data_IF_953994271152
#
_entry.id   IF_953994271152
#
_cell.length_a   1.000
_cell.length_b   1.000
_cell.length_c   1.000
_cell.angle_alpha   90.00
_cell.angle_beta   90.00
_cell.angle_gamma   90.00
#
_symmetry.space_group_name_H-M   'P 1'
#
loop_
_entity.id
_entity.type
_entity.pdbx_description
1 polymer ?
2 non-polymer ?
3 non-polymer ?
4 water ?
#
# COMPACT_ATOMS: atom_id res chain seq x y z
N UNK A 4 11.72 4.56 14.34
CA UNK A 4 10.97 4.87 15.55
C UNK A 4 9.48 4.70 15.32
N UNK A 5 8.69 5.09 16.31
CA UNK A 5 7.27 4.81 16.35
C UNK A 5 6.42 6.02 16.01
N UNK A 6 6.99 7.02 15.36
CA UNK A 6 6.24 8.25 15.14
C UNK A 6 5.15 8.00 14.09
N UNK A 7 4.01 8.66 14.30
CA UNK A 7 2.79 8.38 13.58
C UNK A 7 2.23 9.66 12.99
N UNK A 8 1.23 9.48 12.12
CA UNK A 8 0.40 10.57 11.62
C UNK A 8 -1.02 10.27 12.08
N UNK A 9 -1.71 11.32 12.51
CA UNK A 9 -3.11 11.19 12.89
C UNK A 9 -3.98 11.19 11.64
N UNK A 10 -4.81 10.15 11.47
CA UNK A 10 -5.73 10.05 10.34
C UNK A 10 -7.01 10.86 10.61
N UNK A 11 -7.77 11.08 9.52
CA UNK A 11 -8.94 11.96 9.60
C UNK A 11 -10.08 11.34 10.40
N UNK A 12 -9.96 10.08 10.82
CA UNK A 12 -10.86 9.45 11.78
C UNK A 12 -10.29 9.37 13.18
N UNK A 13 -9.10 9.94 13.41
CA UNK A 13 -8.54 9.99 14.74
C UNK A 13 -7.66 8.82 15.12
N UNK A 14 -7.56 7.80 14.28
CA UNK A 14 -6.60 6.75 14.51
C UNK A 14 -5.22 7.22 14.09
N UNK A 15 -4.19 6.58 14.63
CA UNK A 15 -2.81 6.93 14.32
C UNK A 15 -2.18 5.85 13.45
N UNK A 16 -1.48 6.27 12.41
CA UNK A 16 -0.83 5.37 11.45
C UNK A 16 0.67 5.55 11.56
N UNK A 17 1.46 4.50 11.79
CA UNK A 17 2.93 4.65 11.76
C UNK A 17 3.39 5.09 10.37
N UNK A 18 4.34 6.03 10.36
CA UNK A 18 4.68 6.69 9.09
C UNK A 18 5.57 5.82 8.21
N UNK A 19 6.22 4.82 8.78
CA UNK A 19 6.93 3.81 8.03
C UNK A 19 6.16 2.50 8.16
N UNK A 20 5.95 1.83 7.03
CA UNK A 20 5.28 0.55 7.04
C UNK A 20 6.06 -0.50 6.27
N UNK A 21 5.75 -1.74 6.59
CA UNK A 21 6.40 -2.92 6.04
C UNK A 21 5.53 -3.49 4.94
N UNK A 22 6.04 -3.54 3.71
CA UNK A 22 5.29 -4.18 2.64
C UNK A 22 5.53 -5.69 2.67
N UNK A 23 4.45 -6.46 2.39
CA UNK A 23 4.53 -7.92 2.46
C UNK A 23 4.32 -8.65 1.14
N UNK A 24 3.96 -7.96 0.04
CA UNK A 24 3.89 -8.64 -1.24
C UNK A 24 5.27 -9.14 -1.67
N UNK A 25 5.32 -10.33 -2.25
CA UNK A 25 6.50 -10.78 -2.98
C UNK A 25 6.04 -11.46 -4.26
N UNK A 26 6.91 -11.52 -5.30
CA UNK A 26 6.50 -12.19 -6.55
C UNK A 26 5.96 -13.60 -6.32
N UNK A 27 5.15 -14.07 -7.27
CA UNK A 27 4.47 -15.36 -7.12
C UNK A 27 5.46 -16.49 -6.85
N UNK A 28 6.63 -16.45 -7.47
CA UNK A 28 7.60 -17.53 -7.33
C UNK A 28 8.24 -17.59 -5.95
N UNK A 29 8.00 -16.61 -5.08
CA UNK A 29 8.56 -16.63 -3.73
C UNK A 29 7.66 -17.49 -2.84
N UNK A 30 8.18 -18.55 -2.21
CA UNK A 30 7.33 -19.45 -1.44
C UNK A 30 6.62 -18.69 -0.32
N UNK A 31 5.38 -19.14 -0.03
CA UNK A 31 4.55 -18.48 0.99
C UNK A 31 5.24 -18.44 2.35
N UNK A 32 6.05 -19.43 2.68
CA UNK A 32 6.66 -19.48 4.00
C UNK A 32 7.58 -18.28 4.25
N UNK A 33 8.15 -17.70 3.19
CA UNK A 33 9.07 -16.58 3.34
C UNK A 33 8.36 -15.35 3.90
N UNK A 34 7.05 -15.22 3.67
CA UNK A 34 6.32 -14.09 4.24
C UNK A 34 6.28 -14.17 5.77
N UNK A 35 6.17 -15.38 6.31
CA UNK A 35 6.10 -15.57 7.75
C UNK A 35 7.37 -15.08 8.44
N UNK A 36 8.53 -15.47 7.90
CA UNK A 36 9.81 -15.12 8.51
C UNK A 36 10.10 -13.63 8.39
N UNK A 37 9.81 -13.04 7.23
CA UNK A 37 10.13 -11.64 6.99
C UNK A 37 9.29 -10.73 7.88
N UNK A 38 8.04 -11.09 8.12
CA UNK A 38 7.19 -10.23 8.94
C UNK A 38 7.61 -10.27 10.40
N UNK A 39 8.00 -11.45 10.90
CA UNK A 39 8.58 -11.52 12.23
C UNK A 39 9.82 -10.63 12.34
N UNK A 40 10.72 -10.73 11.36
CA UNK A 40 11.94 -9.92 11.41
C UNK A 40 11.62 -8.44 11.32
N UNK A 41 10.61 -8.08 10.54
CA UNK A 41 10.20 -6.69 10.44
C UNK A 41 9.77 -6.14 11.80
N UNK A 42 8.97 -6.92 12.53
CA UNK A 42 8.48 -6.50 13.84
C UNK A 42 9.64 -6.41 14.84
N UNK A 43 10.59 -7.34 14.77
CA UNK A 43 11.73 -7.27 15.67
C UNK A 43 12.59 -6.04 15.40
N UNK A 44 12.68 -5.63 14.13
CA UNK A 44 13.47 -4.47 13.75
C UNK A 44 12.83 -3.16 14.17
N UNK A 45 11.54 -3.14 14.41
CA UNK A 45 10.89 -1.90 14.79
C UNK A 45 9.65 -1.56 14.00
N UNK A 46 9.40 -2.25 12.89
CA UNK A 46 8.20 -1.99 12.10
C UNK A 46 6.96 -2.27 12.93
N UNK A 47 6.00 -1.36 12.88
CA UNK A 47 4.70 -1.56 13.50
C UNK A 47 3.56 -1.50 12.50
N UNK A 48 3.76 -0.86 11.35
CA UNK A 48 2.78 -0.78 10.29
C UNK A 48 3.11 -1.87 9.28
N UNK A 49 2.15 -2.79 9.06
CA UNK A 49 2.33 -3.94 8.18
C UNK A 49 1.23 -3.93 7.13
N UNK A 50 1.63 -3.99 5.86
CA UNK A 50 0.73 -3.88 4.71
C UNK A 50 0.64 -5.23 3.99
N UNK A 51 -0.58 -5.79 3.93
CA UNK A 51 -0.87 -6.95 3.06
C UNK A 51 -2.17 -6.69 2.32
N UNK A 52 -2.77 -7.77 1.80
CA UNK A 52 -3.92 -7.77 0.88
C UNK A 52 -4.35 -9.21 0.67
N UNK A 53 -5.64 -9.42 0.34
CA UNK A 53 -6.06 -10.78 0.00
C UNK A 53 -5.38 -11.25 -1.28
N UNK A 54 -5.11 -10.32 -2.20
CA UNK A 54 -4.39 -10.63 -3.42
C UNK A 54 -3.03 -11.28 -3.15
N UNK A 55 -2.36 -10.91 -2.07
CA UNK A 55 -0.97 -11.35 -1.88
C UNK A 55 -0.86 -12.82 -1.57
N UNK A 56 -1.97 -13.49 -1.28
CA UNK A 56 -1.97 -14.90 -0.90
C UNK A 56 -0.97 -15.16 0.23
N UNK A 57 -0.92 -14.26 1.23
CA UNK A 57 0.00 -14.44 2.35
C UNK A 57 -0.62 -14.14 3.72
N UNK A 58 -1.93 -13.90 3.80
CA UNK A 58 -2.49 -13.41 5.05
C UNK A 58 -2.44 -14.46 6.14
N UNK A 59 -2.46 -15.75 5.78
CA UNK A 59 -2.24 -16.76 6.79
C UNK A 59 -0.85 -16.64 7.39
N UNK A 60 0.15 -16.38 6.56
CA UNK A 60 1.52 -16.28 7.06
C UNK A 60 1.71 -14.98 7.85
N UNK A 61 1.23 -13.86 7.31
CA UNK A 61 1.40 -12.57 7.97
C UNK A 61 0.69 -12.54 9.32
N UNK A 62 -0.52 -13.11 9.37
CA UNK A 62 -1.21 -13.26 10.64
C UNK A 62 -0.44 -14.15 11.61
N UNK A 63 0.11 -15.27 11.11
CA UNK A 63 0.88 -16.14 11.99
C UNK A 63 2.07 -15.39 12.58
N UNK A 64 2.70 -14.52 11.78
CA UNK A 64 3.86 -13.78 12.25
C UNK A 64 3.48 -12.77 13.33
N UNK A 65 2.43 -11.99 13.07
CA UNK A 65 1.98 -10.96 14.01
C UNK A 65 1.59 -11.58 15.34
N UNK A 66 0.81 -12.67 15.28
CA UNK A 66 0.31 -13.29 16.50
C UNK A 66 1.41 -14.03 17.25
N UNK A 67 2.51 -14.39 16.57
CA UNK A 67 3.65 -14.96 17.27
C UNK A 67 4.44 -13.88 18.01
N UNK A 68 4.55 -12.69 17.44
CA UNK A 68 5.19 -11.58 18.13
C UNK A 68 4.34 -11.04 19.26
N UNK A 69 3.02 -11.22 19.20
CA UNK A 69 2.17 -10.96 20.34
C UNK A 69 2.36 -12.02 21.40
N UNK A 70 2.42 -13.29 20.99
CA UNK A 70 2.47 -14.38 21.95
C UNK A 70 3.76 -14.34 22.76
N UNK A 71 4.88 -14.03 22.12
CA UNK A 71 6.13 -13.96 22.85
C UNK A 71 6.29 -12.64 23.59
N UNK A 72 5.26 -11.79 23.59
CA UNK A 72 5.26 -10.58 24.36
C UNK A 72 6.03 -9.42 23.77
N UNK A 73 6.53 -9.56 22.53
CA UNK A 73 7.30 -8.47 21.92
C UNK A 73 6.42 -7.24 21.73
N UNK A 74 5.19 -7.44 21.27
CA UNK A 74 4.26 -6.38 20.96
C UNK A 74 2.88 -6.83 21.41
N UNK A 75 2.00 -5.86 21.63
CA UNK A 75 0.58 -6.13 21.80
C UNK A 75 -0.15 -5.72 20.54
N UNK A 76 -1.38 -6.24 20.40
CA UNK A 76 -2.15 -5.98 19.18
C UNK A 76 -2.31 -4.49 18.93
N UNK A 77 -2.50 -3.71 20.00
CA UNK A 77 -2.70 -2.28 19.85
C UNK A 77 -1.46 -1.58 19.30
N UNK A 78 -0.27 -2.18 19.42
CA UNK A 78 0.95 -1.59 18.86
C UNK A 78 1.08 -1.81 17.36
N UNK A 79 0.38 -2.79 16.81
CA UNK A 79 0.50 -3.17 15.40
C UNK A 79 -0.61 -2.48 14.61
N UNK A 80 -0.24 -1.90 13.47
CA UNK A 80 -1.18 -1.31 12.54
C UNK A 80 -1.17 -2.20 11.30
N UNK A 81 -2.21 -3.02 11.13
CA UNK A 81 -2.26 -4.00 10.05
C UNK A 81 -3.28 -3.57 8.99
N UNK A 82 -2.84 -3.58 7.73
CA UNK A 82 -3.67 -3.21 6.58
C UNK A 82 -3.99 -4.45 5.75
N UNK A 83 -5.26 -4.63 5.40
CA UNK A 83 -5.60 -5.56 4.34
C UNK A 83 -6.34 -4.79 3.23
N UNK A 84 -6.65 -5.51 2.14
CA UNK A 84 -7.27 -4.89 0.97
C UNK A 84 -8.31 -5.82 0.36
N UNK A 85 -9.40 -5.20 -0.09
CA UNK A 85 -10.50 -5.88 -0.77
C UNK A 85 -10.18 -6.00 -2.26
N UNK A 86 -10.15 -7.23 -2.77
CA UNK A 86 -9.74 -7.42 -4.16
C UNK A 86 -10.92 -7.22 -5.12
N UNK A 87 -10.60 -7.12 -6.40
CA UNK A 87 -11.57 -6.77 -7.44
C UNK A 87 -12.66 -7.82 -7.65
N UNK A 88 -12.47 -9.05 -7.19
CA UNK A 88 -13.50 -10.06 -7.38
C UNK A 88 -14.60 -9.98 -6.33
N UNK A 89 -14.48 -9.10 -5.33
CA UNK A 89 -15.51 -8.90 -4.32
C UNK A 89 -15.90 -7.42 -4.17
N UNK A 90 -15.85 -6.65 -5.28
CA UNK A 90 -16.38 -5.29 -5.25
C UNK A 90 -17.89 -5.27 -5.03
N UNK A 91 -18.61 -6.29 -5.49
CA UNK A 91 -20.06 -6.30 -5.36
C UNK A 91 -20.47 -6.16 -3.90
N UNK A 92 -21.42 -5.28 -3.57
CA UNK A 92 -21.69 -4.94 -2.16
C UNK A 92 -21.86 -6.15 -1.26
N UNK A 93 -22.67 -7.13 -1.69
CA UNK A 93 -22.99 -8.30 -0.89
C UNK A 93 -21.77 -9.20 -0.67
N UNK A 94 -20.69 -9.03 -1.44
CA UNK A 94 -19.46 -9.81 -1.30
C UNK A 94 -18.38 -9.12 -0.49
N UNK A 95 -18.58 -7.87 -0.08
CA UNK A 95 -17.53 -7.10 0.58
C UNK A 95 -17.23 -7.66 1.96
N UNK A 96 -18.27 -7.84 2.78
CA UNK A 96 -18.06 -8.31 4.15
C UNK A 96 -17.58 -9.75 4.15
N UNK A 97 -18.18 -10.64 3.35
CA UNK A 97 -17.56 -11.97 3.18
C UNK A 97 -16.06 -11.93 2.91
N UNK A 98 -15.60 -11.05 2.02
CA UNK A 98 -14.17 -10.98 1.72
C UNK A 98 -13.37 -10.52 2.93
N UNK A 99 -13.86 -9.50 3.66
CA UNK A 99 -13.15 -9.07 4.87
C UNK A 99 -13.12 -10.18 5.91
N UNK A 100 -14.25 -10.85 6.13
CA UNK A 100 -14.28 -11.93 7.10
C UNK A 100 -13.37 -13.08 6.67
N UNK A 101 -13.23 -13.29 5.37
CA UNK A 101 -12.33 -14.35 4.90
C UNK A 101 -10.87 -13.99 5.18
N UNK A 102 -10.49 -12.72 4.99
CA UNK A 102 -9.16 -12.27 5.37
C UNK A 102 -8.92 -12.42 6.87
N UNK A 103 -9.89 -11.99 7.68
CA UNK A 103 -9.73 -12.10 9.13
C UNK A 103 -9.58 -13.55 9.57
N UNK A 104 -10.33 -14.45 8.94
CA UNK A 104 -10.22 -15.88 9.26
C UNK A 104 -8.84 -16.42 8.89
N UNK A 105 -8.35 -16.08 7.70
CA UNK A 105 -6.98 -16.45 7.34
C UNK A 105 -5.99 -15.87 8.33
N UNK A 106 -6.20 -14.62 8.74
CA UNK A 106 -5.30 -13.96 9.66
C UNK A 106 -5.46 -14.47 11.09
N UNK A 107 -6.66 -14.97 11.41
CA UNK A 107 -7.07 -15.29 12.79
C UNK A 107 -6.93 -14.07 13.71
N UNK A 108 -7.30 -12.91 13.17
CA UNK A 108 -7.40 -11.67 13.92
C UNK A 108 -8.86 -11.22 13.95
N UNK A 109 -9.24 -10.51 15.01
CA UNK A 109 -10.61 -10.03 15.16
C UNK A 109 -10.92 -8.82 14.29
N UNK A 110 -9.90 -8.05 13.90
CA UNK A 110 -10.11 -6.85 13.10
C UNK A 110 -8.82 -6.52 12.37
N UNK A 111 -8.94 -5.75 11.29
CA UNK A 111 -7.79 -5.10 10.66
C UNK A 111 -7.79 -3.64 11.10
N UNK A 112 -6.60 -3.03 11.11
CA UNK A 112 -6.53 -1.61 11.41
C UNK A 112 -6.98 -0.75 10.24
N UNK A 113 -6.86 -1.27 9.02
CA UNK A 113 -7.13 -0.51 7.82
C UNK A 113 -7.55 -1.48 6.73
N UNK A 114 -8.67 -1.17 6.07
CA UNK A 114 -9.17 -1.96 4.96
C UNK A 114 -9.32 -1.04 3.76
N UNK A 115 -8.73 -1.45 2.64
CA UNK A 115 -8.67 -0.63 1.43
C UNK A 115 -9.40 -1.32 0.29
N UNK A 116 -10.13 -0.54 -0.51
CA UNK A 116 -10.43 -0.97 -1.87
C UNK A 116 -9.12 -1.01 -2.65
N UNK A 117 -8.76 -2.19 -3.15
CA UNK A 117 -7.41 -2.42 -3.65
C UNK A 117 -7.19 -1.75 -5.02
N UNK A 118 -8.19 -1.77 -5.88
CA UNK A 118 -8.01 -1.32 -7.25
C UNK A 118 -9.38 -1.08 -7.84
N UNK A 119 -9.65 0.09 -8.44
CA UNK A 119 -11.03 0.45 -8.79
C UNK A 119 -11.64 -0.31 -9.97
N UNK A 120 -10.95 -1.26 -10.61
CA UNK A 120 -11.52 -2.00 -11.75
C UNK A 120 -12.04 -3.34 -11.25
N UNK A 121 -13.31 -3.63 -11.50
CA UNK A 121 -13.95 -4.86 -11.00
C UNK A 121 -13.72 -6.04 -11.95
N UNK A 122 -13.72 -7.26 -11.38
CA UNK A 122 -13.61 -8.49 -12.16
C UNK A 122 -14.66 -9.49 -11.68
N UNK A 123 -14.87 -10.52 -12.50
CA UNK A 123 -15.91 -11.51 -12.26
C UNK A 123 -15.82 -12.08 -10.85
N UNK A 124 -16.93 -12.19 -10.12
CA UNK A 124 -16.88 -12.86 -8.82
C UNK A 124 -16.46 -14.33 -8.97
N UNK A 125 -15.75 -14.81 -7.97
CA UNK A 125 -15.33 -16.19 -7.94
C UNK A 125 -14.02 -16.31 -7.18
N UNK A 126 -13.54 -17.56 -7.09
CA UNK A 126 -12.31 -17.82 -6.37
C UNK A 126 -11.09 -17.26 -7.10
N UNK A 127 -11.13 -17.20 -8.43
CA UNK A 127 -9.97 -16.78 -9.21
C UNK A 127 -9.77 -15.27 -9.08
N UNK A 128 -8.53 -14.85 -8.76
CA UNK A 128 -8.27 -13.42 -8.58
C UNK A 128 -8.14 -12.68 -9.90
N UNK A 129 -7.64 -13.33 -10.95
CA UNK A 129 -7.62 -12.74 -12.29
C UNK A 129 -8.33 -13.67 -13.27
N UNK A 130 -9.67 -13.70 -13.26
CA UNK A 130 -10.38 -14.61 -14.17
C UNK A 130 -10.12 -14.20 -15.62
N UNK A 131 -10.04 -15.20 -16.51
CA UNK A 131 -9.70 -14.95 -17.91
C UNK A 131 -10.60 -15.76 -18.84
N UNK A 132 -10.98 -15.15 -19.98
CA UNK A 132 -11.78 -15.82 -20.98
C UNK A 132 -10.87 -16.67 -21.88
N UNK A 133 -11.43 -17.19 -22.98
CA UNK A 133 -10.69 -18.11 -23.84
C UNK A 133 -9.62 -17.42 -24.68
N UNK A 134 -9.68 -16.10 -24.81
CA UNK A 134 -8.65 -15.36 -25.52
C UNK A 134 -7.65 -14.71 -24.58
N UNK A 135 -7.72 -15.01 -23.28
CA UNK A 135 -6.74 -14.54 -22.31
C UNK A 135 -7.00 -13.16 -21.75
N UNK A 136 -8.18 -12.59 -21.98
CA UNK A 136 -8.44 -11.26 -21.48
C UNK A 136 -9.29 -11.34 -20.21
N UNK A 137 -9.16 -10.32 -19.37
CA UNK A 137 -9.81 -10.34 -18.07
C UNK A 137 -11.33 -10.25 -18.25
N UNK A 138 -12.07 -11.05 -17.45
CA UNK A 138 -13.53 -11.01 -17.40
C UNK A 138 -13.89 -9.92 -16.42
N UNK A 139 -14.05 -8.71 -16.96
CA UNK A 139 -14.39 -7.58 -16.14
C UNK A 139 -15.83 -7.69 -15.66
N UNK A 140 -16.10 -7.01 -14.56
CA UNK A 140 -17.42 -6.90 -13.95
C UNK A 140 -17.80 -5.43 -13.85
N UNK A 141 -19.09 -5.19 -13.68
CA UNK A 141 -19.65 -3.84 -13.66
C UNK A 141 -20.25 -3.63 -12.28
N UNK A 142 -19.59 -2.82 -11.46
CA UNK A 142 -19.99 -2.54 -10.10
C UNK A 142 -19.94 -1.04 -9.89
N UNK A 143 -20.86 -0.54 -9.08
CA UNK A 143 -20.83 0.85 -8.64
C UNK A 143 -19.91 0.94 -7.43
N UNK A 144 -18.72 1.52 -7.60
CA UNK A 144 -17.77 1.61 -6.50
C UNK A 144 -18.31 2.44 -5.33
N UNK A 145 -19.32 3.28 -5.56
CA UNK A 145 -19.94 3.95 -4.43
C UNK A 145 -20.71 2.96 -3.58
N UNK A 146 -21.35 1.97 -4.23
CA UNK A 146 -21.97 0.88 -3.49
C UNK A 146 -20.93 0.00 -2.82
N UNK A 147 -19.76 -0.18 -3.45
CA UNK A 147 -18.68 -0.88 -2.77
C UNK A 147 -18.26 -0.15 -1.50
N UNK A 148 -18.05 1.17 -1.60
CA UNK A 148 -17.59 1.94 -0.45
C UNK A 148 -18.58 1.89 0.70
N UNK A 149 -19.88 1.95 0.39
CA UNK A 149 -20.90 1.84 1.45
C UNK A 149 -20.80 0.51 2.19
N UNK A 150 -20.57 -0.59 1.45
CA UNK A 150 -20.36 -1.86 2.12
C UNK A 150 -19.05 -1.87 2.92
N UNK A 151 -18.02 -1.14 2.44
CA UNK A 151 -16.79 -1.03 3.22
C UNK A 151 -17.03 -0.19 4.48
N UNK A 152 -17.84 0.86 4.36
CA UNK A 152 -18.23 1.65 5.53
C UNK A 152 -18.92 0.79 6.59
N UNK A 153 -19.79 -0.13 6.15
CA UNK A 153 -20.48 -1.01 7.11
C UNK A 153 -19.49 -1.91 7.84
N UNK A 154 -18.33 -2.16 7.23
CA UNK A 154 -17.30 -2.95 7.88
C UNK A 154 -16.66 -2.17 9.04
N UNK A 155 -16.58 -0.85 8.90
CA UNK A 155 -16.14 -0.02 10.02
C UNK A 155 -17.22 0.05 11.10
N UNK A 156 -18.49 0.20 10.69
CA UNK A 156 -19.61 0.17 11.62
C UNK A 156 -19.53 -1.05 12.52
N UNK A 157 -19.27 -2.22 11.91
CA UNK A 157 -19.23 -3.50 12.60
C UNK A 157 -17.98 -3.68 13.44
N UNK A 158 -17.04 -2.74 13.39
CA UNK A 158 -15.79 -2.85 14.11
C UNK A 158 -14.81 -3.87 13.57
N UNK A 159 -14.99 -4.33 12.33
CA UNK A 159 -14.08 -5.28 11.71
C UNK A 159 -12.90 -4.61 11.03
N UNK A 160 -12.98 -3.30 10.82
CA UNK A 160 -11.89 -2.48 10.32
C UNK A 160 -11.92 -1.16 11.07
N UNK A 161 -10.80 -0.80 11.69
CA UNK A 161 -10.76 0.41 12.50
C UNK A 161 -10.77 1.66 11.64
N UNK A 162 -10.03 1.65 10.52
CA UNK A 162 -10.09 2.69 9.51
C UNK A 162 -10.28 2.06 8.15
N UNK A 163 -10.73 2.88 7.18
CA UNK A 163 -10.99 2.39 5.83
C UNK A 163 -10.42 3.40 4.83
N UNK A 164 -10.01 2.89 3.67
CA UNK A 164 -9.41 3.76 2.68
C UNK A 164 -9.42 3.14 1.30
N UNK A 165 -8.62 3.74 0.40
CA UNK A 165 -8.58 3.31 -0.98
C UNK A 165 -7.13 3.17 -1.44
N UNK A 166 -6.96 2.60 -2.64
CA UNK A 166 -5.65 2.41 -3.23
C UNK A 166 -5.82 2.51 -4.74
N UNK A 167 -4.85 3.11 -5.44
CA UNK A 167 -4.91 3.19 -6.90
C UNK A 167 -6.13 3.97 -7.40
N UNK A 168 -6.56 4.97 -6.64
CA UNK A 168 -7.66 5.84 -7.02
C UNK A 168 -7.04 7.13 -7.53
N UNK A 169 -7.58 7.63 -8.64
CA UNK A 169 -7.15 8.91 -9.18
C UNK A 169 -8.03 10.01 -8.56
N UNK A 170 -7.77 11.26 -8.94
CA UNK A 170 -8.49 12.35 -8.30
C UNK A 170 -9.99 12.26 -8.56
N UNK A 171 -10.38 11.94 -9.80
CA UNK A 171 -11.80 11.74 -10.14
C UNK A 171 -12.48 10.70 -9.25
N UNK A 172 -11.80 9.57 -9.00
CA UNK A 172 -12.41 8.53 -8.18
C UNK A 172 -12.42 8.91 -6.70
N UNK A 173 -11.40 9.63 -6.24
CA UNK A 173 -11.44 10.18 -4.88
C UNK A 173 -12.61 11.12 -4.71
N UNK A 174 -12.86 11.97 -5.71
CA UNK A 174 -13.98 12.90 -5.65
C UNK A 174 -15.32 12.17 -5.68
N UNK A 175 -15.39 11.05 -6.42
CA UNK A 175 -16.64 10.29 -6.47
C UNK A 175 -17.02 9.77 -5.09
N UNK A 176 -16.04 9.32 -4.31
CA UNK A 176 -16.29 8.84 -2.95
C UNK A 176 -16.56 10.03 -2.02
N UNK A 177 -15.72 11.07 -2.11
CA UNK A 177 -15.80 12.19 -1.18
C UNK A 177 -17.14 12.90 -1.30
N UNK A 178 -17.69 12.97 -2.50
CA UNK A 178 -18.93 13.68 -2.77
C UNK A 178 -20.13 12.75 -2.90
N UNK A 179 -20.00 11.49 -2.51
CA UNK A 179 -21.13 10.59 -2.55
C UNK A 179 -22.22 11.04 -1.58
N UNK A 180 -23.49 11.02 -1.98
CA UNK A 180 -24.57 11.28 -1.04
C UNK A 180 -24.56 10.28 0.12
N UNK A 181 -24.69 10.81 1.33
CA UNK A 181 -24.79 9.97 2.51
C UNK A 181 -23.48 9.42 3.00
N UNK A 182 -22.36 10.00 2.58
CA UNK A 182 -21.05 9.49 2.96
C UNK A 182 -20.90 9.48 4.47
N UNK A 183 -20.53 8.32 5.00
CA UNK A 183 -20.28 8.17 6.42
C UNK A 183 -18.83 8.49 6.77
N UNK A 184 -17.88 7.86 6.09
CA UNK A 184 -16.46 7.99 6.39
C UNK A 184 -15.69 8.34 5.13
N UNK A 185 -14.90 9.42 5.19
CA UNK A 185 -13.93 9.65 4.13
C UNK A 185 -12.88 8.54 4.14
N UNK A 186 -12.27 8.25 3.00
CA UNK A 186 -11.05 7.42 3.03
C UNK A 186 -9.99 8.11 3.87
N UNK A 187 -9.32 7.32 4.71
CA UNK A 187 -8.23 7.91 5.50
C UNK A 187 -6.97 8.04 4.67
N UNK A 188 -6.90 7.35 3.54
CA UNK A 188 -5.65 7.30 2.80
C UNK A 188 -5.95 6.87 1.38
N UNK A 189 -5.00 7.19 0.50
CA UNK A 189 -4.96 6.67 -0.87
C UNK A 189 -3.56 6.09 -1.03
N UNK A 190 -3.47 4.77 -1.18
CA UNK A 190 -2.19 4.09 -1.34
C UNK A 190 -1.87 3.96 -2.82
N UNK A 191 -0.79 4.61 -3.23
CA UNK A 191 -0.45 4.74 -4.65
C UNK A 191 1.04 4.60 -4.80
N UNK A 192 1.48 4.26 -6.01
CA UNK A 192 2.91 4.21 -6.31
C UNK A 192 3.52 5.61 -6.13
N UNK A 193 4.65 5.68 -5.42
CA UNK A 193 5.29 6.97 -5.23
C UNK A 193 6.76 6.76 -4.87
N UNK A 194 7.64 7.42 -5.63
CA UNK A 194 9.09 7.28 -5.52
C UNK A 194 9.67 8.49 -6.27
N UNK A 195 10.99 8.75 -6.20
CA UNK A 195 11.52 9.97 -6.83
C UNK A 195 11.35 10.03 -8.33
N UNK A 196 11.14 8.90 -9.00
CA UNK A 196 10.88 8.89 -10.44
C UNK A 196 9.39 9.06 -10.77
N UNK A 197 8.50 9.02 -9.77
CA UNK A 197 7.06 9.24 -9.96
C UNK A 197 6.56 9.78 -8.62
N UNK A 198 6.81 11.08 -8.39
CA UNK A 198 6.69 11.63 -7.04
C UNK A 198 5.27 12.12 -6.71
N UNK A 199 4.34 12.04 -7.66
CA UNK A 199 2.92 12.23 -7.40
C UNK A 199 2.61 13.58 -6.77
N UNK A 200 3.39 14.61 -7.10
CA UNK A 200 3.17 15.93 -6.51
C UNK A 200 1.70 16.34 -6.58
N UNK A 201 1.09 16.27 -7.76
CA UNK A 201 -0.28 16.74 -7.91
C UNK A 201 -1.26 15.91 -7.07
N UNK A 202 -1.18 14.57 -7.16
CA UNK A 202 -2.09 13.75 -6.36
C UNK A 202 -1.82 13.90 -4.86
N UNK A 203 -0.56 14.08 -4.47
CA UNK A 203 -0.23 14.27 -3.07
C UNK A 203 -0.82 15.57 -2.55
N UNK A 204 -0.68 16.65 -3.31
CA UNK A 204 -1.30 17.91 -2.90
C UNK A 204 -2.82 17.77 -2.82
N UNK A 205 -3.43 17.03 -3.74
CA UNK A 205 -4.89 16.89 -3.71
C UNK A 205 -5.36 16.10 -2.49
N UNK A 206 -4.68 14.98 -2.18
CA UNK A 206 -5.01 14.24 -0.96
C UNK A 206 -4.88 15.12 0.26
N UNK A 207 -3.75 15.84 0.36
CA UNK A 207 -3.53 16.74 1.48
C UNK A 207 -4.68 17.71 1.64
N UNK A 208 -5.20 18.19 0.51
CA UNK A 208 -6.29 19.16 0.48
C UNK A 208 -7.60 18.60 1.03
N UNK A 209 -7.78 17.28 1.01
CA UNK A 209 -8.98 16.64 1.52
C UNK A 209 -8.73 15.81 2.79
N UNK A 210 -7.61 16.05 3.49
CA UNK A 210 -7.31 15.32 4.74
C UNK A 210 -7.20 13.81 4.49
N UNK A 211 -6.56 13.46 3.39
CA UNK A 211 -6.32 12.06 3.03
C UNK A 211 -4.81 11.86 2.98
N UNK A 212 -4.31 10.85 3.68
CA UNK A 212 -2.89 10.53 3.67
C UNK A 212 -2.54 9.80 2.38
N UNK A 213 -1.46 10.22 1.71
CA UNK A 213 -0.87 9.44 0.64
C UNK A 213 0.10 8.43 1.26
N UNK A 214 -0.12 7.15 0.98
CA UNK A 214 0.78 6.08 1.39
C UNK A 214 1.49 5.62 0.12
N UNK A 215 2.82 5.75 0.11
CA UNK A 215 3.64 5.44 -1.06
C UNK A 215 3.88 3.94 -1.14
N UNK A 216 3.50 3.31 -2.25
CA UNK A 216 3.96 1.96 -2.51
C UNK A 216 5.00 1.97 -3.62
N UNK A 217 5.73 0.86 -3.71
CA UNK A 217 6.85 0.74 -4.65
C UNK A 217 7.82 1.90 -4.45
N UNK A 218 8.02 2.28 -3.19
CA UNK A 218 8.80 3.47 -2.86
C UNK A 218 10.30 3.26 -3.06
N UNK A 219 10.74 2.01 -3.20
CA UNK A 219 12.11 1.67 -3.55
C UNK A 219 12.23 1.27 -5.02
N UNK A 220 11.19 1.49 -5.81
CA UNK A 220 11.24 1.20 -7.22
C UNK A 220 10.63 -0.11 -7.65
N UNK A 221 9.90 -0.79 -6.74
CA UNK A 221 9.08 -1.95 -7.01
C UNK A 221 9.88 -3.25 -7.12
N UNK A 222 9.16 -4.36 -7.03
CA UNK A 222 9.75 -5.69 -7.17
C UNK A 222 10.27 -5.94 -8.57
N UNK A 223 9.70 -5.23 -9.57
CA UNK A 223 10.05 -5.39 -10.98
C UNK A 223 9.72 -6.80 -11.47
N UNK A 224 8.68 -7.40 -10.91
CA UNK A 224 8.23 -8.73 -11.34
C UNK A 224 7.64 -8.62 -12.74
N UNK A 225 8.19 -9.41 -13.67
CA UNK A 225 7.55 -9.59 -14.96
C UNK A 225 6.31 -10.48 -14.80
N UNK A 226 5.24 -10.23 -15.57
CA UNK A 226 5.06 -9.24 -16.62
C UNK A 226 4.32 -7.99 -16.14
N UNK A 227 4.49 -7.63 -14.86
CA UNK A 227 3.81 -6.49 -14.27
C UNK A 227 4.58 -5.19 -14.48
N UNK A 228 5.91 -5.26 -14.47
CA UNK A 228 6.78 -4.10 -14.57
C UNK A 228 7.64 -4.26 -15.81
N UNK A 229 7.78 -3.18 -16.57
CA UNK A 229 8.63 -3.18 -17.77
C UNK A 229 10.08 -3.38 -17.35
N UNK A 230 10.74 -4.45 -17.78
CA UNK A 230 12.15 -4.66 -17.38
C UNK A 230 13.11 -3.62 -17.93
N UNK A 231 12.71 -2.85 -18.94
CA UNK A 231 13.57 -1.83 -19.51
C UNK A 231 13.39 -0.47 -18.83
N UNK A 232 12.48 -0.36 -17.88
CA UNK A 232 12.37 0.83 -17.06
C UNK A 232 13.67 1.04 -16.28
N UNK A 233 14.05 2.29 -16.00
CA UNK A 233 15.26 2.51 -15.20
C UNK A 233 15.08 1.94 -13.80
N UNK A 234 16.20 1.61 -13.15
CA UNK A 234 16.19 1.04 -11.81
C UNK A 234 16.40 2.17 -10.80
N UNK A 235 15.37 2.45 -10.00
CA UNK A 235 15.39 3.61 -9.11
C UNK A 235 16.61 3.64 -8.21
N UNK A 236 16.91 2.51 -7.55
CA UNK A 236 17.99 2.50 -6.56
C UNK A 236 19.38 2.55 -7.17
N UNK A 237 19.47 2.55 -8.50
CA UNK A 237 20.73 2.82 -9.18
C UNK A 237 20.91 4.31 -9.49
N UNK A 238 19.98 5.15 -9.03
CA UNK A 238 20.01 6.54 -9.44
C UNK A 238 21.26 7.24 -8.91
N UNK A 239 21.97 7.99 -9.75
CA UNK A 239 23.22 8.63 -9.27
C UNK A 239 23.01 9.62 -8.15
N UNK A 240 21.93 10.41 -8.18
CA UNK A 240 21.69 11.40 -7.13
C UNK A 240 21.35 10.72 -5.82
N UNK A 241 20.48 9.72 -5.84
CA UNK A 241 20.19 8.98 -4.62
C UNK A 241 21.45 8.32 -4.08
N UNK A 242 22.26 7.75 -4.97
CA UNK A 242 23.50 7.11 -4.56
C UNK A 242 24.50 8.11 -4.02
N UNK A 243 24.55 9.32 -4.59
CA UNK A 243 25.48 10.33 -4.11
C UNK A 243 25.08 10.85 -2.73
N UNK A 244 23.78 11.07 -2.53
CA UNK A 244 23.30 11.50 -1.22
C UNK A 244 23.48 10.42 -0.18
N UNK A 245 23.38 9.16 -0.58
CA UNK A 245 23.65 8.06 0.33
C UNK A 245 25.09 8.10 0.81
N UNK A 246 26.04 8.28 -0.12
CA UNK A 246 27.44 8.40 0.28
C UNK A 246 27.64 9.59 1.20
N UNK A 247 27.06 10.74 0.85
CA UNK A 247 27.28 11.96 1.63
C UNK A 247 26.81 11.78 3.07
N UNK A 248 25.70 11.07 3.27
CA UNK A 248 25.08 10.90 4.59
C UNK A 248 25.48 9.62 5.30
N UNK A 249 26.33 8.78 4.70
CA UNK A 249 26.64 7.46 5.25
C UNK A 249 25.38 6.61 5.38
N UNK A 250 24.57 6.59 4.32
CA UNK A 250 23.35 5.79 4.29
C UNK A 250 23.36 5.00 2.99
N UNK A 251 22.16 4.66 2.50
CA UNK A 251 21.96 3.87 1.30
C UNK A 251 20.97 4.56 0.38
N UNK A 252 20.91 4.16 -0.90
CA UNK A 252 19.92 4.79 -1.78
C UNK A 252 18.50 4.52 -1.33
N UNK A 253 18.19 3.30 -0.93
CA UNK A 253 16.87 3.01 -0.38
C UNK A 253 16.51 3.93 0.79
N UNK A 254 17.47 4.18 1.70
CA UNK A 254 17.17 5.04 2.85
C UNK A 254 16.98 6.49 2.44
N UNK A 255 17.70 6.97 1.42
CA UNK A 255 17.42 8.30 0.91
C UNK A 255 16.00 8.34 0.34
N UNK A 256 15.63 7.31 -0.41
CA UNK A 256 14.32 7.31 -1.06
C UNK A 256 13.18 7.28 -0.04
N UNK A 257 13.38 6.60 1.09
CA UNK A 257 12.34 6.58 2.13
C UNK A 257 12.33 7.88 2.95
N UNK A 258 13.51 8.41 3.27
CA UNK A 258 13.58 9.68 4.00
C UNK A 258 12.92 10.80 3.19
N UNK A 259 13.09 10.76 1.87
CA UNK A 259 12.45 11.73 0.99
C UNK A 259 10.95 11.80 1.26
N UNK A 260 10.29 10.63 1.30
CA UNK A 260 8.84 10.61 1.50
C UNK A 260 8.48 11.10 2.89
N UNK A 261 9.25 10.70 3.91
CA UNK A 261 8.93 11.12 5.28
C UNK A 261 8.97 12.64 5.41
N UNK A 262 9.91 13.30 4.74
CA UNK A 262 10.03 14.74 4.89
C UNK A 262 9.03 15.53 4.05
N UNK A 263 8.36 14.90 3.08
CA UNK A 263 7.35 15.57 2.28
C UNK A 263 5.92 15.20 2.71
N UNK A 264 5.75 14.62 3.89
CA UNK A 264 4.42 14.38 4.42
C UNK A 264 3.78 13.09 3.96
N UNK A 265 4.55 12.18 3.39
CA UNK A 265 4.03 10.93 2.85
C UNK A 265 4.32 9.78 3.82
N UNK A 266 3.35 8.89 3.98
CA UNK A 266 3.58 7.63 4.68
C UNK A 266 4.18 6.66 3.69
N UNK A 267 5.29 6.00 4.06
CA UNK A 267 6.07 5.24 3.09
C UNK A 267 6.13 3.77 3.48
N UNK A 268 5.90 2.90 2.51
CA UNK A 268 6.09 1.46 2.70
C UNK A 268 7.47 1.06 2.20
N UNK A 269 7.95 -0.05 2.72
CA UNK A 269 9.21 -0.63 2.25
C UNK A 269 9.10 -2.14 2.35
N UNK A 270 9.14 -2.83 1.20
CA UNK A 270 9.21 -4.29 1.24
C UNK A 270 10.66 -4.74 1.25
N UNK A 271 10.97 -5.68 2.14
CA UNK A 271 12.21 -6.45 2.03
C UNK A 271 12.01 -7.77 2.75
N UNK A 272 12.33 -8.88 2.07
CA UNK A 272 12.40 -10.17 2.74
C UNK A 272 13.83 -10.51 3.14
N UNK A 273 14.72 -9.52 3.17
CA UNK A 273 16.12 -9.70 3.53
C UNK A 273 16.37 -9.12 4.92
N UNK A 274 16.88 -9.96 5.83
CA UNK A 274 17.03 -9.54 7.23
C UNK A 274 17.88 -8.26 7.37
N UNK A 275 18.98 -8.17 6.63
CA UNK A 275 19.84 -7.00 6.76
C UNK A 275 19.13 -5.74 6.25
N UNK A 276 18.51 -5.82 5.08
CA UNK A 276 17.81 -4.65 4.53
C UNK A 276 16.58 -4.30 5.38
N UNK A 277 15.88 -5.31 5.91
CA UNK A 277 14.75 -5.05 6.81
C UNK A 277 15.21 -4.17 7.97
N UNK A 278 16.28 -4.59 8.63
CA UNK A 278 16.86 -3.81 9.73
C UNK A 278 17.42 -2.49 9.23
N UNK A 279 17.94 -2.45 8.00
CA UNK A 279 18.46 -1.18 7.49
C UNK A 279 17.36 -0.15 7.36
N UNK A 280 16.20 -0.56 6.83
CA UNK A 280 15.17 0.39 6.41
C UNK A 280 14.55 1.16 7.58
N UNK A 281 14.60 0.60 8.80
CA UNK A 281 14.08 1.32 9.95
C UNK A 281 14.98 2.48 10.35
N UNK A 282 16.22 2.52 9.84
CA UNK A 282 17.14 3.61 10.13
C UNK A 282 16.76 4.92 9.45
N UNK A 283 15.65 4.95 8.72
CA UNK A 283 15.19 6.17 8.08
C UNK A 283 14.97 7.30 9.08
N UNK A 284 14.80 6.99 10.36
CA UNK A 284 14.55 8.05 11.34
C UNK A 284 15.82 8.66 11.93
N UNK A 285 16.99 8.13 11.60
CA UNK A 285 18.22 8.53 12.27
C UNK A 285 18.91 9.72 11.62
N UNK A 286 18.42 10.19 10.46
CA UNK A 286 19.09 11.26 9.75
C UNK A 286 18.07 12.12 9.02
N UNK A 287 18.52 13.27 8.53
CA UNK A 287 17.68 14.28 7.91
C UNK A 287 18.30 14.74 6.59
N UNK A 288 17.45 14.97 5.59
CA UNK A 288 17.91 15.62 4.38
C UNK A 288 17.75 17.13 4.53
N UNK A 289 18.73 17.88 4.03
CA UNK A 289 18.61 19.34 3.94
C UNK A 289 17.58 19.72 2.88
N UNK A 290 17.10 20.97 2.96
CA UNK A 290 16.09 21.40 1.98
C UNK A 290 16.66 21.41 0.57
N UNK A 291 17.96 21.67 0.44
CA UNK A 291 18.59 21.67 -0.88
C UNK A 291 18.67 20.25 -1.43
N UNK A 292 18.81 19.27 -0.54
CA UNK A 292 18.83 17.87 -0.98
C UNK A 292 17.44 17.39 -1.37
N UNK A 293 16.42 17.80 -0.61
CA UNK A 293 15.03 17.50 -0.99
C UNK A 293 14.74 18.00 -2.40
N UNK A 294 15.19 19.22 -2.71
CA UNK A 294 14.96 19.79 -4.04
C UNK A 294 15.73 19.02 -5.11
N UNK A 295 16.95 18.55 -4.80
CA UNK A 295 17.66 17.72 -5.76
C UNK A 295 16.88 16.44 -6.04
N UNK A 296 16.29 15.83 -5.00
CA UNK A 296 15.49 14.63 -5.24
C UNK A 296 14.20 14.95 -5.98
N UNK A 297 13.64 16.15 -5.78
CA UNK A 297 12.45 16.57 -6.52
C UNK A 297 12.71 16.54 -8.02
N UNK A 298 13.94 16.89 -8.40
CA UNK A 298 14.31 16.95 -9.80
C UNK A 298 14.39 15.62 -10.47
N UNK A 299 14.43 14.53 -9.70
CA UNK A 299 14.51 13.20 -10.29
C UNK A 299 13.21 12.79 -10.99
N UNK A 300 12.13 13.54 -10.81
CA UNK A 300 10.83 13.13 -11.33
C UNK A 300 10.89 12.86 -12.84
N UNK A 301 10.44 11.67 -13.24
CA UNK A 301 10.56 11.19 -14.62
C UNK A 301 9.27 10.74 -15.28
N UNK A 302 8.15 10.67 -14.56
CA UNK A 302 6.91 10.08 -15.08
C UNK A 302 7.08 8.59 -15.41
N UNK A 303 7.93 7.89 -14.66
CA UNK A 303 8.12 6.45 -14.83
C UNK A 303 7.20 5.76 -13.82
N UNK A 304 6.07 5.24 -14.29
CA UNK A 304 5.17 4.44 -13.47
C UNK A 304 5.56 2.97 -13.64
N UNK A 305 6.01 2.33 -12.55
CA UNK A 305 6.45 0.94 -12.67
C UNK A 305 5.27 0.00 -12.77
N UNK A 306 4.18 0.27 -12.06
CA UNK A 306 3.06 -0.64 -12.00
C UNK A 306 1.88 -0.01 -12.73
N UNK A 307 1.75 -0.33 -14.03
CA UNK A 307 0.64 0.22 -14.81
C UNK A 307 -0.65 -0.57 -14.63
N UNK A 308 -0.56 -1.84 -14.21
CA UNK A 308 -1.72 -2.74 -14.17
C UNK A 308 -2.45 -2.71 -15.52
N UNK A 309 -1.63 -2.73 -16.59
CA UNK A 309 -2.07 -2.64 -17.99
C UNK A 309 -3.17 -3.62 -18.32
N UNK A 310 -3.10 -4.82 -17.75
CA UNK A 310 -4.02 -5.88 -18.09
C UNK A 310 -5.46 -5.51 -17.73
N UNK A 311 -5.64 -4.49 -16.90
CA UNK A 311 -6.96 -4.00 -16.48
C UNK A 311 -7.39 -2.76 -17.23
N UNK A 312 -6.62 -2.30 -18.22
CA UNK A 312 -7.02 -1.12 -18.98
C UNK A 312 -8.15 -1.46 -19.94
N UNK A 313 -8.94 -0.45 -20.28
CA UNK A 313 -10.11 -0.65 -21.10
C UNK A 313 -11.39 -0.22 -20.43
N UNK A 314 -11.70 -0.77 -19.26
CA UNK A 314 -12.90 -0.32 -18.52
C UNK A 314 -12.80 1.15 -18.15
N UNK A 315 -13.94 1.80 -17.92
CA UNK A 315 -13.90 3.21 -17.50
C UNK A 315 -13.17 3.43 -16.19
N UNK A 316 -13.16 2.45 -15.29
CA UNK A 316 -12.51 2.67 -14.00
C UNK A 316 -10.99 2.51 -14.04
N UNK A 317 -10.39 2.20 -15.19
CA UNK A 317 -8.94 2.06 -15.20
C UNK A 317 -8.31 3.38 -14.76
N UNK A 318 -7.56 3.41 -13.65
CA UNK A 318 -7.29 4.69 -12.97
C UNK A 318 -6.19 5.55 -13.56
N UNK A 319 -5.34 5.01 -14.44
CA UNK A 319 -4.12 5.71 -14.79
C UNK A 319 -4.20 6.43 -16.14
N UNK A 320 -5.36 6.43 -16.80
CA UNK A 320 -5.53 7.22 -18.02
C UNK A 320 -5.55 8.72 -17.71
N UNK A 321 -6.23 9.13 -16.62
CA UNK A 321 -6.23 10.53 -16.26
C UNK A 321 -4.81 11.00 -15.92
N UNK A 322 -4.60 12.32 -16.02
CA UNK A 322 -3.31 12.91 -15.66
C UNK A 322 -2.93 12.54 -14.23
N UNK A 323 -3.89 12.64 -13.32
CA UNK A 323 -3.71 12.16 -11.96
C UNK A 323 -5.09 12.07 -11.37
X LIG B 1 9.53 -1.88 -2.85
X LIG B 1 9.26 -1.44 -1.45
X LIG B 1 9.42 -0.75 -3.81
X LIG B 1 11.02 -2.45 -3.01
X LIG B 1 11.08 -3.89 -2.97
X LIG B 1 12.35 -4.28 -3.68
X LIG B 1 13.46 -3.52 -3.14
X LIG B 1 12.71 -5.75 -3.49
X LIG B 1 13.45 -6.26 -4.61
X LIG B 1 13.59 -5.68 -2.25
X LIG B 1 14.49 -6.80 -2.21
X LIG B 1 14.36 -4.37 -2.46
X LIG B 1 14.84 -3.70 -1.26
X LIG B 1 14.18 -3.51 -0.08
X LIG B 1 14.86 -2.86 0.83
X LIG B 1 16.07 -2.59 0.21
X LIG B 1 17.23 -1.91 0.63
X LIG B 1 17.35 -1.34 1.82
X LIG B 1 18.25 -1.82 -0.25
X LIG B 1 18.12 -2.36 -1.46
X LIG B 1 17.07 -3.03 -1.97
X LIG B 1 16.07 -3.10 -1.08
X LIG B 1 8.50 -3.03 -3.26
X LIG B 1 6.96 -3.26 -3.60
X LIG B 1 6.66 -4.64 -3.14
X LIG B 1 6.73 -2.96 -5.04
X LIG B 1 6.21 -2.17 -2.72
X LIG B 1 6.23 -2.22 -1.28
X LIG B 1 4.90 -2.67 -0.74
X LIG B 1 3.85 -1.77 -1.14
X LIG B 1 4.40 -4.02 -1.22
X LIG B 1 5.09 -5.09 -0.57
X LIG B 1 2.93 -3.93 -0.84
X LIG B 1 2.85 -4.09 0.57
X LIG B 1 2.63 -2.49 -1.26
X LIG B 1 2.13 -2.34 -2.70
X LIG B 1 0.82 -2.09 -2.85
X LIG B 1 0.26 -2.02 -4.12
X LIG B 1 -1.18 -1.66 -4.32
X LIG B 1 -1.84 -1.22 -3.36
X LIG B 1 -1.67 -1.72 -5.55
X LIG B 1 1.09 -2.22 -5.22
X LIG B 1 2.44 -2.46 -5.03
X LIG B 1 2.95 -2.50 -3.77
X LIG B 1 14.65 -7.68 -0.90
X LIG B 1 15.56 -8.80 -1.26
X LIG B 1 13.20 -8.14 -0.58
X LIG B 1 15.21 -6.75 0.15
X LIG C 1 -0.36 -5.06 -5.26
X LIG C 1 0.98 -5.39 -5.12
X LIG C 1 1.73 -5.75 -6.22
X LIG C 1 1.13 -5.81 -7.49
X LIG C 1 -0.22 -5.51 -7.60
X LIG C 1 -0.97 -5.11 -6.51
X LIG C 1 1.90 -6.21 -8.67
X LIG C 1 1.16 -6.33 -9.96
X LIG C 1 -0.31 -6.64 -9.73
X LIG C 1 -0.92 -5.72 -8.77
X LIG C 1 -0.60 -8.06 -9.29
X LIG C 1 0.18 -8.69 -8.34
X LIG C 1 -0.07 -10.00 -7.96
X LIG C 1 -1.12 -10.70 -8.53
X LIG C 1 -1.92 -10.08 -9.50
X LIG C 1 -1.64 -8.77 -9.86
X LIG C 1 3.09 -6.48 -8.60
X LIG C 1 -1.07 -4.67 -4.17
X LIG C 1 -1.40 -11.97 -8.13
#
# INVERSE_FOLDING_TARGET
>A
MDSKYQCVKLNDGHFMPVLGFGTYAPAEVPKSKALEATKLAIEAGFRHIDSAHLYNNEEQVGLAIRSKIADGSVKREDIFYTSKLWCNSHRPELVRPALERSLKNLQLDYVDLYLIHFPVSVKPGEEVIPKDENGKILFDTVDLCATWEAVEKCKDAGLAKSIGVSNFNRRQLEMILNKPGLKYKPVCNQVECHPYFNQRKLLDFCKSKDIVLVAYSALGSHREEPWVDPNSPVLLEDPVLCALAKKHKRTPALIALRYQLQRGVVVLAKSYNEQRIRQNVQVFEFQLTSEEMKAIDGLNRNVRYLTLDIFAGPPNYPFSDEY
>B hetero
1 NAP PA O1A O2A O5B C5B C4B O4B C3B O3B C2B O2B C1B N9A C8A N7A C5A C6A N6A N1A C2A N3A C4A O3 PN O1N O2N O5D C5D C4D O4D C3D O3D C2D O2D C1D N1N C2N C3N C7N O7N N7N C4N C5N C6N P2B O1X O2X O3X
>C hetero
1 DFV C1 C2 C3 C4 C5 C6 C7 C8 C9 O1 C10 C11 C12 C13 C14 C15 O2 O3 O4
#
